data_IF_384057393454
#
_entry.id   IF_384057393454
#
_cell.length_a   1.000
_cell.length_b   1.000
_cell.length_c   1.000
_cell.angle_alpha   90.00
_cell.angle_beta   90.00
_cell.angle_gamma   90.00
#
_symmetry.space_group_name_H-M   'P 1'
#
loop_
_entity.id
_entity.type
_entity.pdbx_description
1 polymer ?
#
# COMPACT_ATOMS: atom_id res chain seq x y z
N UNK A 1 12.19 -26.80 -2.29
CA UNK A 1 12.03 -26.81 -1.37
C UNK A 1 10.38 -26.19 -2.16
N UNK A 2 9.08 -27.58 -1.84
CA UNK A 2 7.62 -27.20 -2.36
C UNK A 2 7.35 -26.02 -1.29
N UNK A 3 7.08 -25.02 -1.59
CA UNK A 3 6.60 -23.74 -1.30
C UNK A 3 5.07 -24.19 -0.87
N UNK A 4 4.48 -25.07 -1.64
CA UNK A 4 2.85 -24.84 -1.63
C UNK A 4 2.79 -25.69 -0.70
N UNK A 5 3.16 -26.83 -0.02
CA UNK A 5 3.52 -27.43 1.10
C UNK A 5 3.33 -26.77 2.20
N UNK A 6 4.26 -25.90 2.50
CA UNK A 6 4.25 -25.17 3.51
C UNK A 6 3.01 -23.87 3.63
N UNK A 7 2.19 -23.52 3.10
CA UNK A 7 1.01 -22.89 2.52
C UNK A 7 -0.10 -23.64 2.99
N UNK A 8 -0.14 -24.78 3.08
CA UNK A 8 -1.25 -26.12 3.11
C UNK A 8 -2.88 -25.40 4.21
N UNK A 9 -2.08 -24.52 4.92
CA UNK A 9 -3.09 -24.00 6.26
C UNK A 9 -3.70 -22.57 6.34
N UNK A 10 -3.10 -21.54 5.32
CA UNK A 10 -3.68 -20.61 5.32
C UNK A 10 -3.48 -19.92 3.72
N UNK A 11 -4.42 -19.73 3.25
CA UNK A 11 -4.54 -19.00 1.80
C UNK A 11 -3.48 -17.46 2.37
N UNK A 12 -2.98 -17.16 3.43
CA UNK A 12 -2.34 -16.01 3.71
C UNK A 12 -0.70 -16.55 4.35
N UNK A 13 0.45 -15.91 4.15
CA UNK A 13 1.87 -16.03 4.51
C UNK A 13 2.02 -14.75 4.49
N UNK A 14 3.32 -14.12 5.35
CA UNK A 14 4.00 -13.72 4.71
C UNK A 14 5.90 -13.76 5.03
N UNK A 15 6.64 -12.99 4.52
CA UNK A 15 7.98 -12.95 4.51
C UNK A 15 8.40 -11.97 4.94
N UNK A 16 8.91 -11.89 6.02
CA UNK A 16 10.09 -10.94 7.05
C UNK A 16 11.32 -10.80 6.59
N UNK A 17 11.62 -9.53 5.81
CA UNK A 17 12.71 -9.53 4.49
C UNK A 17 13.04 -8.83 4.54
N UNK A 18 14.23 -8.22 4.61
CA UNK A 18 14.64 -6.73 3.85
C UNK A 18 14.67 -6.72 2.69
N UNK A 19 14.34 -5.05 1.88
CA UNK A 19 13.83 -4.78 0.89
C UNK A 19 14.69 -5.69 -0.37
N UNK A 20 16.03 -5.64 -0.35
CA UNK A 20 16.99 -6.19 -1.49
C UNK A 20 16.80 -7.61 -1.25
N UNK A 21 16.23 -8.30 -0.23
CA UNK A 21 15.75 -9.62 -0.66
C UNK A 21 14.72 -9.99 -1.11
N UNK A 22 13.75 -8.98 -1.65
CA UNK A 22 12.43 -9.08 -2.05
C UNK A 22 12.29 -9.62 -3.59
N UNK A 23 13.12 -9.35 -4.18
CA UNK A 23 13.56 -10.12 -5.61
C UNK A 23 14.06 -11.46 -5.62
N UNK A 24 15.22 -11.47 -4.84
CA UNK A 24 15.47 -13.01 -4.67
C UNK A 24 14.41 -14.08 -4.14
N UNK A 25 13.65 -13.92 -3.30
CA UNK A 25 12.42 -14.57 -3.09
C UNK A 25 11.53 -14.51 -4.31
N UNK A 26 11.30 -13.54 -4.73
CA UNK A 26 10.46 -14.35 -6.09
C UNK A 26 11.20 -14.93 -7.33
N UNK A 27 12.48 -15.02 -7.22
CA UNK A 27 13.50 -15.58 -8.01
C UNK A 27 13.07 -17.20 -7.82
N UNK A 28 13.49 -17.08 -6.33
CA UNK A 28 13.36 -18.71 -5.55
C UNK A 28 11.78 -19.44 -5.93
N UNK A 29 11.09 -18.26 -5.64
CA UNK A 29 9.45 -18.97 -5.84
C UNK A 29 9.20 -19.61 -7.26
N UNK A 30 9.66 -18.80 -8.19
CA UNK A 30 9.67 -19.01 -9.73
C UNK A 30 10.60 -19.80 -10.41
N UNK A 31 11.56 -20.23 -9.45
CA UNK A 31 12.41 -21.15 -9.89
C UNK A 31 12.24 -22.25 -10.84
N UNK A 32 11.10 -22.85 -10.28
CA UNK A 32 10.67 -24.41 -10.70
C UNK A 32 9.57 -24.25 -11.88
N UNK A 33 8.74 -23.29 -11.32
CA UNK A 33 7.19 -22.89 -12.02
C UNK A 33 6.73 -21.62 -11.81
N UNK A 34 6.77 -20.95 -12.82
CA UNK A 34 5.93 -19.43 -12.93
C UNK A 34 4.42 -20.24 -12.94
N UNK A 35 3.92 -19.98 -11.68
CA UNK A 35 1.79 -20.12 -11.42
C UNK A 35 1.55 -19.23 -12.36
N UNK A 36 0.58 -19.67 -13.02
CA UNK A 36 0.10 -18.78 -14.35
C UNK A 36 -1.23 -17.44 -13.57
N UNK A 37 -1.50 -16.94 -13.75
CA UNK A 37 -2.47 -15.24 -12.99
C UNK A 37 -1.72 -14.79 -11.51
N UNK A 38 -0.60 -14.38 -11.51
CA UNK A 38 0.14 -13.51 -11.12
C UNK A 38 -0.22 -12.25 -11.01
N UNK A 39 -0.78 -11.57 -9.79
CA UNK A 39 -0.44 -10.27 -10.01
C UNK A 39 0.05 -9.40 -8.57
N UNK A 40 1.04 -8.75 -8.58
CA UNK A 40 2.19 -7.96 -7.85
C UNK A 40 1.76 -6.64 -7.54
N UNK A 41 1.17 -6.21 -6.00
CA UNK A 41 1.40 -5.15 -6.00
C UNK A 41 2.43 -4.34 -5.65
N UNK A 42 2.65 -3.06 -5.60
CA UNK A 42 4.03 -2.16 -5.37
C UNK A 42 3.22 -0.92 -5.10
N UNK A 43 4.20 -0.04 -4.18
CA UNK A 43 3.47 1.34 -3.57
C UNK A 43 3.30 2.33 -4.36
N UNK A 44 4.42 1.90 -5.55
CA UNK A 44 4.31 3.08 -6.40
C UNK A 44 4.84 2.63 -7.56
N UNK A 45 4.42 3.69 -8.88
CA UNK A 45 5.05 3.72 -10.49
C UNK A 45 6.29 2.95 -10.54
N UNK A 46 7.05 4.01 -9.59
CA UNK A 46 8.60 3.76 -9.94
C UNK A 46 8.86 2.13 -9.74
N UNK A 47 9.00 1.84 -8.36
CA UNK A 47 8.92 0.75 -7.76
C UNK A 47 7.71 -0.36 -9.12
N UNK A 48 6.69 -0.40 -9.52
CA UNK A 48 6.37 -1.06 -10.19
C UNK A 48 6.88 -1.12 -11.54
N UNK A 49 7.39 0.34 -12.34
CA UNK A 49 8.55 -0.19 -13.41
C UNK A 49 9.85 -1.07 -12.96
N UNK A 50 10.62 -0.61 -11.84
CA UNK A 50 11.95 -1.44 -11.29
C UNK A 50 11.37 -2.74 -11.26
N UNK A 51 10.40 -3.51 -10.42
CA UNK A 51 10.28 -5.03 -10.18
C UNK A 51 9.49 -5.05 -11.35
N UNK A 52 8.89 -4.62 -12.65
CA UNK A 52 8.50 -5.41 -13.90
C UNK A 52 10.03 -5.52 -14.94
N UNK A 53 10.56 -4.35 -14.79
CA UNK A 53 12.47 -5.09 -15.20
C UNK A 53 12.98 -5.79 -14.88
N UNK A 54 13.03 -5.85 -13.58
CA UNK A 54 13.90 -6.83 -12.52
C UNK A 54 13.22 -9.00 -13.16
N UNK A 55 11.77 -8.48 -13.09
CA UNK A 55 11.25 -9.97 -13.73
C UNK A 55 11.47 -9.93 -15.40
N UNK A 56 11.30 -9.49 -15.79
CA UNK A 56 11.28 -9.46 -17.35
C UNK A 56 12.94 -9.75 -17.64
N UNK A 57 13.79 -9.32 -17.12
CA UNK A 57 15.10 -9.99 -16.77
C UNK A 57 15.97 -11.37 -16.42
N UNK A 58 14.71 -12.02 -15.92
CA UNK A 58 14.42 -13.14 -15.37
C UNK A 58 13.43 -13.97 -16.43
N UNK A 59 13.57 -13.56 -17.57
CA UNK A 59 12.93 -13.88 -18.90
C UNK A 59 11.33 -14.24 -18.08
N UNK A 60 10.52 -13.44 -17.54
CA UNK A 60 9.27 -13.53 -17.06
C UNK A 60 8.35 -12.67 -18.33
N UNK A 61 7.30 -13.87 -18.46
CA UNK A 61 6.20 -12.74 -19.30
C UNK A 61 5.60 -11.99 -18.66
N UNK A 62 5.86 -10.58 -18.06
CA UNK A 62 5.65 -9.95 -17.47
C UNK A 62 4.87 -8.45 -18.10
N UNK A 63 3.54 -7.91 -17.62
CA UNK A 63 2.57 -6.70 -17.65
C UNK A 63 3.15 -5.89 -16.61
N UNK A 64 3.15 -4.03 -17.13
CA UNK A 64 3.22 -3.39 -15.89
C UNK A 64 2.10 -2.56 -16.25
N UNK A 65 1.22 -1.87 -14.92
CA UNK A 65 0.35 -1.23 -14.92
C UNK A 65 0.49 -0.26 -14.17
N UNK A 66 0.45 1.45 -14.14
CA UNK A 66 0.39 2.23 -13.30
C UNK A 66 -0.37 3.42 -14.05
N UNK A 67 -0.39 4.52 -13.03
CA UNK A 67 -0.94 6.27 -13.79
C UNK A 67 -0.74 6.74 -15.13
N UNK A 68 0.97 6.52 -15.58
CA UNK A 68 1.79 6.68 -16.66
C UNK A 68 1.53 6.59 -17.76
N UNK A 69 0.77 4.92 -18.23
CA UNK A 69 -0.16 4.34 -19.03
C UNK A 69 -1.74 5.29 -19.11
N UNK A 70 -1.58 5.49 -21.16
CA UNK A 70 -3.00 5.46 -21.35
C UNK A 70 -4.28 4.66 -21.19
N UNK A 71 -5.17 5.12 -21.62
CA UNK A 71 -6.29 3.93 -21.30
C UNK A 71 -6.45 2.90 -22.60
N UNK A 72 -5.68 3.04 -23.76
CA UNK A 72 -5.39 2.28 -24.55
C UNK A 72 -4.41 1.31 -24.26
N UNK A 73 -3.25 1.29 -23.52
CA UNK A 73 -2.28 0.48 -23.34
C UNK A 73 -2.66 -0.04 -21.87
N UNK A 74 -3.33 0.45 -21.10
CA UNK A 74 -3.85 -0.47 -20.13
C UNK A 74 -5.03 -1.76 -20.27
N UNK A 75 -5.83 -1.62 -21.18
CA UNK A 75 -6.66 -2.37 -22.04
C UNK A 75 -5.82 -3.35 -22.73
N UNK A 76 -5.20 -2.62 -23.60
CA UNK A 76 -4.12 -4.09 -23.96
C UNK A 76 -3.27 -4.55 -23.15
N UNK A 77 -2.51 -4.34 -22.21
CA UNK A 77 -1.60 -5.02 -20.99
C UNK A 77 -2.86 -6.07 -20.12
N UNK A 78 -4.14 -5.39 -20.23
CA UNK A 78 -5.11 -6.40 -19.46
C UNK A 78 -5.98 -7.24 -20.44
N UNK A 79 -6.09 -6.71 -21.75
CA UNK A 79 -6.26 -8.09 -23.05
C UNK A 79 -5.13 -8.90 -23.08
N UNK A 80 -3.77 -8.75 -22.88
CA UNK A 80 -2.69 -9.50 -23.07
C UNK A 80 -2.28 -10.68 -21.87
N UNK A 81 -2.86 -9.80 -20.25
CA UNK A 81 -3.04 -11.08 -19.13
C UNK A 81 -4.26 -11.80 -19.50
N UNK A 82 -5.55 -11.00 -19.77
CA UNK A 82 -6.89 -12.25 -19.74
C UNK A 82 -6.45 -13.66 -20.69
N UNK A 83 -5.54 -12.94 -21.79
CA UNK A 83 -5.52 -14.18 -23.17
C UNK A 83 -4.03 -15.18 -22.11
N UNK A 84 -3.58 -15.09 -21.34
CA UNK A 84 -2.27 -15.74 -20.77
C UNK A 84 -1.16 -15.53 -21.18
N UNK A 85 -1.21 -14.01 -22.50
CA UNK A 85 0.27 -13.66 -22.88
C UNK A 85 0.83 -13.58 -21.55
N UNK A 86 0.48 -12.22 -20.97
CA UNK A 86 0.91 -12.38 -19.84
C UNK A 86 0.81 -13.00 -18.25
N UNK A 87 1.71 -13.27 -17.94
CA UNK A 87 1.78 -14.42 -16.69
C UNK A 87 1.44 -13.82 -15.53
N UNK A 88 2.16 -12.24 -15.26
CA UNK A 88 2.51 -11.55 -14.24
C UNK A 88 2.24 -10.15 -14.31
N UNK A 89 1.20 -9.70 -13.80
CA UNK A 89 0.79 -8.14 -13.38
C UNK A 89 1.44 -7.38 -12.49
N UNK A 90 2.09 -6.43 -12.75
CA UNK A 90 2.96 -5.73 -11.82
C UNK A 90 1.91 -4.75 -11.69
N UNK A 91 1.69 -3.80 -10.60
CA UNK A 91 0.48 -2.72 -10.57
C UNK A 91 0.64 -1.86 -9.33
N UNK A 92 0.10 -0.86 -9.39
CA UNK A 92 -0.23 0.14 -8.39
C UNK A 92 -1.85 -0.22 -7.73
N UNK A 93 -2.20 0.42 -6.20
CA UNK A 93 -3.64 -0.16 -6.12
C UNK A 93 -4.64 1.20 -7.10
N UNK A 94 -4.05 1.77 -7.10
CA UNK A 94 -5.16 2.89 -7.98
C UNK A 94 -5.54 2.06 -9.09
N UNK A 95 -4.52 1.54 -10.26
CA UNK A 95 -5.10 1.45 -11.29
C UNK A 95 -5.89 -0.30 -11.13
N UNK A 96 -5.44 -1.43 -10.33
CA UNK A 96 -6.13 -2.17 -9.92
C UNK A 96 -7.20 -2.38 -9.22
N UNK A 97 -7.77 -1.11 -8.65
CA UNK A 97 -9.17 -1.25 -7.93
C UNK A 97 -10.47 -1.39 -9.64
N UNK A 98 -9.86 -0.78 -10.30
CA UNK A 98 -11.24 -0.82 -11.44
C UNK A 98 -10.84 -2.06 -12.54
N UNK A 99 -10.31 -2.91 -12.50
CA UNK A 99 -9.85 -4.11 -13.06
C UNK A 99 -10.52 -5.38 -12.57
N UNK A 100 -11.59 -5.99 -13.51
CA UNK A 100 -12.53 -7.07 -13.06
C UNK A 100 -11.46 -8.07 -13.67
N UNK A 101 -10.69 -8.77 -12.73
CA UNK A 101 -10.08 -10.23 -12.68
C UNK A 101 -10.22 -11.02 -12.62
N UNK A 102 -11.15 -11.74 -12.57
CA UNK A 102 -11.30 -12.82 -12.09
C UNK A 102 -9.89 -14.06 -12.28
N UNK A 103 -10.15 -14.64 -11.22
CA UNK A 103 -9.33 -16.47 -11.52
C UNK A 103 -7.46 -15.82 -10.82
N UNK A 104 -7.25 -15.09 -10.20
CA UNK A 104 -6.17 -15.01 -9.80
C UNK A 104 -5.44 -15.73 -9.19
N UNK A 105 -4.28 -16.58 -9.60
CA UNK A 105 -3.84 -17.87 -8.32
C UNK A 105 -2.99 -17.20 -7.21
N UNK A 106 -1.94 -15.90 -7.35
CA UNK A 106 -1.15 -15.51 -6.33
C UNK A 106 -1.45 -14.07 -6.85
N UNK A 107 -1.47 -13.30 -5.67
CA UNK A 107 -1.14 -12.38 -5.03
C UNK A 107 0.27 -12.16 -4.28
N UNK A 108 0.79 -11.24 -5.04
CA UNK A 108 1.78 -10.91 -3.75
C UNK A 108 1.83 -9.18 -3.76
N UNK A 109 1.75 -8.55 -2.29
CA UNK A 109 1.84 -7.36 -1.56
C UNK A 109 3.52 -7.40 -1.56
N UNK A 110 4.38 -7.15 -2.67
CA UNK A 110 5.50 -6.10 -2.85
C UNK A 110 6.01 -5.28 -1.65
N UNK A 111 4.82 -4.27 -1.59
CA UNK A 111 5.00 -3.71 -0.48
C UNK A 111 3.44 -4.01 1.06
N UNK A 112 3.73 -3.95 1.65
CA UNK A 112 2.65 -3.86 2.18
C UNK A 112 1.64 -2.30 2.78
N UNK A 113 0.22 -2.65 2.36
CA UNK A 113 -0.40 -1.20 2.16
C UNK A 113 -0.91 -0.61 3.46
N UNK A 114 -0.69 0.77 3.37
CA UNK A 114 -1.37 1.93 4.46
C UNK A 114 -2.06 1.22 5.03
N UNK A 115 -3.68 1.05 4.63
CA UNK A 115 -4.57 0.92 4.66
C UNK A 115 -4.98 -0.71 5.15
N UNK A 116 -5.92 -1.42 6.12
CA UNK A 116 -6.27 -2.81 6.20
C UNK A 116 -7.09 -3.05 5.29
N UNK A 117 -8.08 -1.96 4.81
CA UNK A 117 -9.37 -2.08 3.82
C UNK A 117 -8.49 -2.13 2.32
N UNK A 118 -6.92 -1.92 1.89
CA UNK A 118 -6.33 -1.97 0.74
C UNK A 118 -5.90 -3.33 0.66
N UNK A 119 -5.42 -3.94 2.16
CA UNK A 119 -5.03 -5.33 2.00
C UNK A 119 -6.10 -6.44 1.55
N UNK A 120 -7.61 -6.53 2.38
CA UNK A 120 -8.87 -7.39 2.06
C UNK A 120 -8.65 -6.91 0.34
N UNK A 121 -8.85 -5.48 0.09
CA UNK A 121 -9.36 -5.52 -1.72
C UNK A 121 -8.26 -6.60 -2.57
N UNK A 122 -7.19 -6.15 -1.83
CA UNK A 122 -5.69 -6.78 -2.79
C UNK A 122 -6.42 -8.76 -2.80
N UNK A 123 -6.45 -9.42 -1.76
CA UNK A 123 -6.35 -10.40 -1.35
C UNK A 123 -7.49 -10.67 -1.61
N UNK A 124 -8.66 -10.02 -1.42
CA UNK A 124 -9.71 -10.53 -2.56
C UNK A 124 -9.76 -10.96 -3.70
N UNK A 125 -8.69 -10.68 -4.76
CA UNK A 125 -8.79 -11.19 -6.41
C UNK A 125 -8.18 -12.59 -6.33
N UNK A 126 -7.85 -13.37 -4.96
CA UNK A 126 -7.78 -14.54 -5.44
C UNK A 126 -9.07 -15.18 -4.55
N UNK A 127 -9.73 -14.84 -3.91
CA UNK A 127 -10.45 -15.25 -2.82
C UNK A 127 -12.13 -15.93 -3.74
N UNK A 128 -12.54 -15.54 -4.79
CA UNK A 128 -13.64 -15.83 -5.56
C UNK A 128 -13.75 -17.19 -6.16
N UNK A 129 -14.98 -17.82 -6.23
CA UNK A 129 -14.99 -19.23 -6.65
C UNK A 129 -14.33 -20.46 -7.09
N UNK A 130 -14.34 -20.96 -5.80
CA UNK A 130 -13.60 -22.49 -5.82
C UNK A 130 -11.53 -22.63 -6.33
N UNK A 131 -11.42 -21.77 -6.62
CA UNK A 131 -9.84 -21.73 -6.36
C UNK A 131 -9.21 -21.34 -5.74
N UNK A 132 -7.82 -22.28 -4.65
CA UNK A 132 -7.20 -22.10 -3.82
C UNK A 132 -6.41 -20.99 -4.18
N UNK A 133 -6.66 -19.63 -4.14
CA UNK A 133 -5.90 -19.03 -4.10
C UNK A 133 -4.56 -18.57 -3.03
N UNK A 134 -3.56 -18.07 -3.29
CA UNK A 134 -2.52 -18.09 -2.14
C UNK A 134 -2.18 -16.58 -2.75
N UNK A 135 -2.06 -15.54 -0.91
CA UNK A 135 -1.61 -14.42 -0.89
C UNK A 135 -0.39 -14.55 -0.13
N UNK A 136 0.69 -13.65 -0.90
CA UNK A 136 1.74 -13.21 -0.30
C UNK A 136 2.40 -12.10 0.05
N UNK A 137 2.90 -11.85 1.31
CA UNK A 137 3.12 -9.95 1.64
C UNK A 137 4.99 -10.23 2.04
N UNK A 138 5.28 -9.37 1.21
CA UNK A 138 6.65 -8.91 1.68
C UNK A 138 6.63 -7.91 2.98
N UNK A 139 7.21 -7.88 3.52
CA UNK A 139 7.16 -7.09 4.96
C UNK A 139 8.63 -6.62 5.46
N UNK A 140 9.03 -5.67 4.94
CA UNK A 140 10.00 -4.86 5.25
C UNK A 140 10.69 -4.28 7.15
N UNK A 141 11.18 -4.01 7.60
CA UNK A 141 11.91 -3.58 9.15
C UNK A 141 10.48 -2.15 9.27
N UNK A 142 10.39 -1.39 8.12
CA UNK A 142 9.29 -0.36 8.54
C UNK A 142 8.48 -0.28 8.03
N UNK A 143 7.45 -1.45 7.83
CA UNK A 143 6.57 -1.94 7.12
C UNK A 143 5.94 -2.89 8.39
N UNK A 144 6.75 -3.58 9.39
CA UNK A 144 6.29 -4.28 10.37
C UNK A 144 5.16 -3.69 11.23
N UNK A 145 5.25 -2.61 11.51
CA UNK A 145 3.77 -2.10 11.95
C UNK A 145 2.74 -1.96 11.37
N UNK A 146 2.64 -1.26 10.20
CA UNK A 146 1.45 -1.21 9.24
C UNK A 146 1.15 -2.80 9.13
N UNK A 147 1.68 -3.88 9.06
CA UNK A 147 1.52 -5.47 9.20
C UNK A 147 0.77 -5.58 9.86
N UNK A 148 1.13 -5.53 11.24
CA UNK A 148 0.63 -5.61 12.59
C UNK A 148 -0.74 -5.14 12.48
N UNK A 149 -0.96 -4.26 11.94
CA UNK A 149 -2.31 -3.46 12.03
C UNK A 149 -3.08 -4.26 11.22
N UNK A 150 -2.47 -4.75 10.00
CA UNK A 150 -3.30 -5.62 9.37
C UNK A 150 -3.79 -7.18 9.99
N UNK A 151 -2.96 -7.75 10.69
CA UNK A 151 -2.93 -8.64 11.39
C UNK A 151 -4.07 -8.51 12.22
N UNK A 152 -4.61 -7.47 12.94
CA UNK A 152 -4.80 -7.02 14.17
C UNK A 152 -6.47 -6.58 13.29
N UNK A 153 -6.30 -6.14 12.31
CA UNK A 153 -8.07 -5.63 11.08
C UNK A 153 -8.38 -7.46 10.87
N UNK A 154 -7.74 -8.11 10.78
CA UNK A 154 -8.05 -9.45 10.37
C UNK A 154 -8.49 -10.03 11.69
N UNK A 155 -8.24 -9.82 12.27
CA UNK A 155 -8.26 -10.91 13.96
C UNK A 155 -7.21 -11.99 13.71
N UNK A 156 -6.62 -12.27 13.00
CA UNK A 156 -5.53 -13.31 12.25
C UNK A 156 -4.18 -13.19 12.37
N UNK A 157 -3.88 -13.84 12.81
CA UNK A 157 -2.05 -14.19 12.76
C UNK A 157 -2.10 -14.74 11.48
N UNK A 158 -0.93 -14.06 10.39
CA UNK A 158 -0.60 -14.49 9.56
C UNK A 158 0.81 -15.31 9.41
N UNK A 159 0.96 -16.54 8.29
CA UNK A 159 2.01 -17.56 8.97
C UNK A 159 3.30 -16.70 8.09
N UNK A 160 4.05 -16.88 8.57
CA UNK A 160 5.30 -15.93 8.44
C UNK A 160 6.67 -17.38 8.03
N UNK A 161 6.82 -17.36 6.53
CA UNK A 161 7.13 -18.40 6.01
C UNK A 161 9.16 -17.82 6.12
N UNK A 162 10.11 -18.89 6.64
CA UNK A 162 11.35 -18.58 6.46
C UNK A 162 12.35 -17.81 5.31
N UNK A 163 12.72 -16.99 5.17
CA UNK A 163 13.47 -16.27 4.02
C UNK A 163 14.47 -17.47 3.82
N UNK A 164 14.72 -18.09 2.26
CA UNK A 164 15.17 -18.99 1.97
C UNK A 164 17.02 -18.62 2.32
N UNK A 165 17.76 -19.84 3.11
CA UNK A 165 18.80 -19.41 3.36
C UNK A 165 20.12 -18.91 1.98
N UNK A 166 19.82 -19.36 0.67
CA UNK A 166 20.69 -18.40 0.00
C UNK A 166 20.73 -17.08 0.18
N UNK A 167 19.84 -16.43 0.55
CA UNK A 167 19.39 -14.99 0.46
C UNK A 167 19.99 -14.17 1.76
N UNK A 168 20.06 -15.22 2.56
CA UNK A 168 21.03 -14.75 3.88
C UNK A 168 20.43 -14.76 5.33
N UNK A 169 20.51 -13.87 6.26
CA UNK A 169 19.27 -13.70 7.76
C UNK A 169 18.39 -12.58 6.89
N UNK A 170 17.57 -13.06 8.10
CA UNK A 170 16.25 -11.91 7.94
C UNK A 170 16.15 -10.66 8.70
N UNK A 171 15.03 -9.99 8.84
CA UNK A 171 15.42 -9.11 9.82
C UNK A 171 14.27 -10.20 10.98
N UNK A 172 14.32 -9.97 12.49
CA UNK A 172 13.27 -10.29 12.91
C UNK A 172 11.95 -9.50 13.24
N UNK A 173 11.22 -9.98 13.25
CA UNK A 173 9.23 -9.63 13.29
C UNK A 173 9.89 -8.99 14.77
N UNK A 174 9.53 -7.91 14.68
CA UNK A 174 9.33 -6.71 15.93
C UNK A 174 8.70 -5.55 15.97
N UNK A 175 7.37 -5.79 15.59
CA UNK A 175 6.22 -4.65 15.28
C UNK A 175 6.41 -3.76 16.12
N UNK A 176 6.65 -2.31 16.11
CA UNK A 176 6.27 -1.21 17.23
C UNK A 176 4.89 -1.24 18.04
N UNK A 177 4.89 -1.57 19.17
CA UNK A 177 3.65 -1.51 19.78
C UNK A 177 3.07 -0.02 20.15
N UNK A 178 2.12 0.29 19.17
CA UNK A 178 1.03 1.72 19.15
C UNK A 178 0.51 2.41 20.54
N UNK A 179 1.02 1.33 21.93
CA UNK A 179 0.76 1.41 23.26
C UNK A 179 0.83 2.72 24.18
N UNK A 180 2.09 3.36 23.04
CA UNK A 180 2.77 5.01 23.58
C UNK A 180 1.91 5.86 23.34
N UNK A 181 1.32 6.44 22.62
CA UNK A 181 0.34 7.65 23.06
C UNK A 181 -1.02 7.72 23.49
N UNK A 182 -1.07 7.73 24.69
CA UNK A 182 -1.28 7.76 25.91
C UNK A 182 -1.85 9.58 25.62
N UNK A 183 -2.64 10.11 25.25
CA UNK A 183 -3.13 11.42 25.41
C UNK A 183 -2.41 11.83 26.73
N UNK A 184 -1.06 12.56 26.56
CA UNK A 184 -1.26 13.19 28.03
C UNK A 184 -2.21 14.29 28.08
N UNK A 185 -3.19 14.04 28.52
CA UNK A 185 -4.07 15.17 28.73
C UNK A 185 -3.88 16.20 29.69
N UNK A 186 -3.22 17.06 29.91
CA UNK A 186 -2.81 18.47 29.73
C UNK A 186 -3.86 18.85 30.80
N UNK A 187 -3.92 18.35 31.78
CA UNK A 187 -4.84 19.00 33.22
C UNK A 187 -4.49 20.29 33.65
N UNK A 188 -5.28 21.29 32.95
CA UNK A 188 -4.61 22.92 32.90
C UNK A 188 -5.22 22.76 34.18
N UNK A 189 -4.36 22.94 35.24
CA UNK A 189 -4.30 23.67 36.68
C UNK A 189 -4.71 25.10 36.47
N UNK A 190 -6.07 25.54 37.23
CA UNK A 190 -6.42 26.90 36.77
C UNK A 190 -5.59 27.36 38.23
N UNK A 191 -4.44 28.17 37.93
CA UNK A 191 -4.51 29.19 39.16
C UNK A 191 -5.41 30.41 39.31
N UNK A 192 -6.18 30.45 40.12
CA UNK A 192 -7.47 31.83 40.53
C UNK A 192 -5.93 32.62 40.77
N UNK A 193 -6.24 34.21 40.50
CA UNK A 193 -5.00 35.19 40.78
C UNK A 193 -6.58 36.44 40.88
N UNK A 194 -7.29 36.85 42.68
CA UNK A 194 -7.85 37.83 42.66
C UNK A 194 -6.82 38.86 42.93
N UNK A 195 -7.10 39.82 42.31
CA UNK A 195 -6.33 40.81 42.39
C UNK A 195 -6.54 42.48 41.91
N UNK A 196 -7.74 43.03 42.84
CA UNK A 196 -8.33 44.04 42.61
C UNK A 196 -7.32 45.12 42.31
N UNK A 197 -8.32 46.17 40.90
CA UNK A 197 -7.54 47.38 40.69
C UNK A 197 -8.23 47.74 39.72
N UNK A 198 -8.75 49.05 40.65
CA UNK A 198 -9.27 50.39 40.03
C UNK A 198 -9.01 51.58 38.42
N UNK A 199 -9.54 51.87 37.79
CA UNK A 199 -9.35 53.15 37.13
C UNK A 199 -8.57 53.14 35.87
N UNK A 200 -9.67 54.57 35.42
CA UNK A 200 -9.36 55.18 34.38
C UNK A 200 -9.79 54.84 32.67
N UNK A 201 -10.55 55.52 32.72
CA UNK A 201 -11.32 56.27 31.66
C UNK A 201 -10.01 57.41 30.65
N UNK A 202 -10.74 56.97 29.34
CA UNK A 202 -11.07 57.74 28.41
C UNK A 202 -10.71 57.80 27.30
N UNK A 203 -12.17 57.79 26.00
CA UNK A 203 -12.61 58.40 25.04
C UNK A 203 -11.16 58.69 24.04
N UNK A 204 -11.28 58.42 22.68
CA UNK A 204 -11.78 59.05 21.94
C UNK A 204 -11.49 58.38 20.45
N UNK A 205 -13.01 59.25 19.86
CA UNK A 205 -13.47 59.12 18.83
C UNK A 205 -12.86 59.21 17.62
N UNK A 206 -12.85 58.49 16.59
CA UNK A 206 -12.98 59.47 15.01
C UNK A 206 -13.01 58.26 13.87
N UNK A 207 -14.37 59.19 13.55
CA UNK A 207 -14.90 58.19 12.10
C UNK A 207 -13.95 58.80 10.61
N UNK A 208 -13.99 58.40 9.73
CA UNK A 208 -14.17 58.73 8.39
C UNK A 208 -13.84 57.49 7.62
N UNK A 209 -14.98 56.80 6.63
CA UNK A 209 -15.84 57.45 6.15
C UNK A 209 -15.30 57.36 4.46
N UNK A 210 -15.67 56.70 3.62
CA UNK A 210 -15.32 57.80 2.40
C UNK A 210 -15.08 56.39 1.01
N UNK A 211 -16.37 55.44 0.40
CA UNK A 211 -17.40 55.01 -0.41
C UNK A 211 -16.08 55.37 -1.47
N UNK A 212 -16.42 54.60 -2.48
CA UNK A 212 -16.85 54.70 -3.84
C UNK A 212 -16.54 53.16 -4.62
N UNK A 213 -17.62 52.55 -4.91
CA UNK A 213 -17.55 52.10 -6.49
C UNK A 213 -17.60 52.95 -7.83
N UNK A 214 -17.84 52.64 -9.27
CA UNK A 214 -17.15 51.66 -9.86
C UNK A 214 -17.10 51.96 -11.19
N UNK A 215 -16.90 51.32 -12.41
CA UNK A 215 -17.14 51.62 -13.97
C UNK A 215 -16.39 50.62 -14.84
N UNK A 216 -17.08 49.16 -15.10
CA UNK A 216 -17.75 49.41 -16.26
C UNK A 216 -16.57 49.26 -17.53
N UNK A 217 -16.34 48.42 -18.26
CA UNK A 217 -16.59 47.88 -19.42
C UNK A 217 -15.86 48.54 -20.96
N UNK A 218 -15.73 47.48 -21.90
CA UNK A 218 -16.00 47.60 -23.07
C UNK A 218 -14.69 46.18 -23.53
N UNK A 219 -14.84 45.40 -24.53
CA UNK A 219 -15.50 45.13 -25.81
C UNK A 219 -14.20 45.52 -27.31
N UNK A 220 -14.14 44.53 -27.41
CA UNK A 220 -13.77 44.50 -29.25
C UNK A 220 -12.08 44.32 -29.25
N UNK A 221 -11.84 43.18 -30.08
CA UNK A 221 -11.87 42.53 -31.26
C UNK A 221 -11.66 41.25 -31.35
#
# INVERSE_FOLDING_TARGET
SDWSSDVCSSDLAAYICYENQKLGIIRSLFAEQTPERVIIFASSKLKVKEVAKALKQMKLNVGEMHSDLEQAQREEVMYEFKAGRINILVATDIVARGIDIDDIRLVINYDVPHDSEDYVHRIGRTARANNDGVALTFVNEKEQTNFKSIENFLEKEIYKIPVPEELGEAPEYKPRSNDGRKRSSFKGGGRRNNGTGKGGNRNNNKRRDGSKKPTQAKKQE
#
